data_IF_272221503585
#
_entry.id   IF_272221503585
#
_cell.length_a   1.000
_cell.length_b   1.000
_cell.length_c   1.000
_cell.angle_alpha   90.00
_cell.angle_beta   90.00
_cell.angle_gamma   90.00
#
_symmetry.space_group_name_H-M   'P 1'
#
loop_
_entity.id
_entity.type
_entity.pdbx_description
1 polymer ?
#
# COMPACT_ATOMS: atom_id res chain seq x y z
N UNK A 1 -31.16 15.33 37.27
CA UNK A 1 -29.68 15.34 37.54
C UNK A 1 -29.28 14.03 36.90
N UNK A 2 -29.37 13.71 35.68
CA UNK A 2 -28.98 12.01 34.84
C UNK A 2 -26.89 12.37 34.46
N UNK A 3 -26.45 11.86 35.33
CA UNK A 3 -24.80 12.10 34.83
C UNK A 3 -24.52 10.93 33.76
N UNK A 4 -24.78 12.38 33.06
CA UNK A 4 -24.04 12.37 31.49
C UNK A 4 -22.81 10.96 31.60
N UNK A 5 -22.51 10.13 31.34
CA UNK A 5 -21.45 9.19 31.18
C UNK A 5 -20.28 9.81 30.68
N UNK A 6 -19.04 9.61 31.47
CA UNK A 6 -17.90 10.06 30.59
C UNK A 6 -17.74 9.65 29.83
N UNK A 7 -17.65 10.00 28.58
CA UNK A 7 -16.72 9.52 27.46
C UNK A 7 -15.79 8.52 27.41
N UNK A 8 -15.76 7.33 27.34
CA UNK A 8 -14.30 5.85 27.63
C UNK A 8 -13.27 6.53 26.57
N UNK A 9 -12.61 6.78 27.37
CA UNK A 9 -11.09 7.19 26.62
C UNK A 9 -10.87 6.36 25.25
N UNK A 10 -10.88 6.86 24.53
CA UNK A 10 -10.80 6.70 23.26
C UNK A 10 -9.57 5.39 23.49
N UNK A 11 -9.38 4.41 23.23
CA UNK A 11 -8.06 3.10 23.34
C UNK A 11 -7.01 3.90 23.18
N UNK A 12 -5.99 3.61 24.46
CA UNK A 12 -4.86 4.08 24.49
C UNK A 12 -4.28 3.68 22.58
N UNK A 13 -3.11 3.85 22.77
CA UNK A 13 -2.33 3.44 20.76
C UNK A 13 -1.41 2.30 21.64
N UNK A 14 -1.92 1.20 21.07
CA UNK A 14 -1.66 -0.14 21.05
C UNK A 14 -0.33 -0.28 21.99
N UNK A 15 -0.12 -0.12 23.05
CA UNK A 15 1.26 0.40 24.08
C UNK A 15 2.53 -1.11 23.88
N UNK A 16 2.73 -1.22 22.54
CA UNK A 16 4.29 -2.09 22.33
C UNK A 16 4.21 -3.08 20.77
N UNK A 17 2.77 -2.31 19.95
CA UNK A 17 2.58 -2.81 18.32
C UNK A 17 3.64 -1.30 17.99
N UNK A 18 4.76 -1.62 16.76
CA UNK A 18 5.13 -0.48 16.30
C UNK A 18 4.10 -0.15 15.09
N UNK A 19 4.04 1.04 15.05
CA UNK A 19 3.49 1.89 14.26
C UNK A 19 3.42 1.63 12.67
N UNK A 20 2.43 1.82 11.74
CA UNK A 20 3.03 1.51 10.90
C UNK A 20 4.09 2.00 9.54
N UNK A 21 3.87 3.53 10.23
CA UNK A 21 5.05 3.86 9.61
C UNK A 21 6.77 3.78 10.14
N UNK A 22 7.14 3.24 11.65
CA UNK A 22 8.12 2.80 11.95
C UNK A 22 8.20 1.02 10.96
N UNK A 23 6.98 0.36 10.68
CA UNK A 23 7.52 -0.78 9.94
C UNK A 23 7.84 -0.18 8.17
N UNK A 24 7.13 0.66 7.59
CA UNK A 24 7.29 0.27 6.23
C UNK A 24 8.19 1.64 5.60
N UNK A 25 8.39 2.53 6.59
CA UNK A 25 8.91 3.73 5.75
C UNK A 25 10.61 3.27 5.49
N UNK A 26 11.46 2.45 6.11
CA UNK A 26 12.83 2.07 6.15
C UNK A 26 12.54 1.20 4.91
N UNK A 27 11.34 0.46 3.84
CA UNK A 27 11.26 -0.26 3.29
C UNK A 27 10.79 0.55 2.01
N UNK A 28 10.65 1.82 1.96
CA UNK A 28 10.07 2.47 0.56
C UNK A 28 11.04 2.36 -0.10
N UNK A 29 12.48 2.86 0.15
CA UNK A 29 13.31 2.60 -1.24
C UNK A 29 13.14 0.77 -1.93
N UNK A 30 13.50 0.13 -1.51
CA UNK A 30 13.26 -1.28 -1.78
C UNK A 30 11.92 -1.40 -2.33
N UNK A 31 10.79 -0.99 -2.00
CA UNK A 31 9.27 -1.15 -2.84
C UNK A 31 9.58 -0.45 -4.24
N UNK A 32 10.02 0.88 -3.58
CA UNK A 32 10.36 1.58 -5.12
C UNK A 32 11.37 1.10 -6.23
N UNK A 33 12.44 0.42 -6.12
CA UNK A 33 13.20 -0.52 -6.62
C UNK A 33 12.53 -1.89 -7.02
N UNK A 34 11.53 -2.34 -6.31
CA UNK A 34 10.70 -3.66 -7.27
C UNK A 34 10.02 -2.90 -8.30
N UNK A 35 9.40 -1.96 -7.79
CA UNK A 35 8.31 -1.21 -8.93
C UNK A 35 8.98 -0.98 -10.17
N UNK A 36 10.21 0.02 -10.06
CA UNK A 36 11.20 0.01 -11.16
C UNK A 36 11.26 -0.52 -11.79
N UNK A 37 12.18 -1.74 -10.95
CA UNK A 37 12.57 -3.14 -12.21
C UNK A 37 10.87 -3.70 -12.46
N UNK A 38 9.85 -3.77 -12.29
CA UNK A 38 8.41 -4.68 -12.59
C UNK A 38 8.15 -3.82 -14.24
N UNK A 39 8.03 -2.39 -13.70
CA UNK A 39 7.35 -1.59 -15.00
C UNK A 39 8.29 -0.57 -15.67
N UNK A 40 9.24 -0.52 -15.41
CA UNK A 40 10.19 -0.11 -16.08
C UNK A 40 9.80 1.55 -16.83
N UNK A 41 9.21 2.42 -15.71
CA UNK A 41 8.56 3.26 -15.86
C UNK A 41 8.36 4.16 -14.73
N UNK A 42 9.16 5.37 -14.61
CA UNK A 42 9.49 5.55 -13.43
C UNK A 42 8.37 6.22 -12.30
N UNK A 43 7.28 6.68 -13.50
CA UNK A 43 6.28 7.71 -12.77
C UNK A 43 4.77 6.51 -12.78
N UNK A 44 5.19 5.27 -13.00
CA UNK A 44 4.53 4.84 -12.67
C UNK A 44 4.56 3.76 -11.72
N UNK A 45 5.87 3.17 -11.33
CA UNK A 45 6.58 2.98 -9.90
C UNK A 45 6.39 4.15 -8.92
N UNK A 46 6.21 5.34 -8.97
CA UNK A 46 5.87 5.86 -7.63
C UNK A 46 4.46 5.84 -7.60
N UNK A 47 3.45 5.91 -8.56
CA UNK A 47 2.43 5.66 -8.36
C UNK A 47 1.95 4.15 -7.72
N UNK A 48 2.19 3.41 -8.21
CA UNK A 48 2.29 1.77 -7.77
C UNK A 48 2.98 1.73 -6.08
N UNK A 49 4.23 2.30 -5.67
CA UNK A 49 4.46 2.80 -3.89
C UNK A 49 3.22 3.38 -3.58
N UNK A 50 2.80 4.52 -4.22
CA UNK A 50 1.90 5.51 -3.24
C UNK A 50 0.96 4.21 -3.34
N UNK A 51 0.15 4.13 -4.44
CA UNK A 51 -0.77 2.99 -3.68
C UNK A 51 -0.54 1.41 -3.38
N UNK A 52 0.19 0.85 -2.70
CA UNK A 52 0.78 -0.07 -1.90
C UNK A 52 0.93 0.64 -0.62
N UNK A 53 0.81 1.73 -0.30
CA UNK A 53 1.73 1.99 0.93
C UNK A 53 0.48 2.52 1.40
N UNK A 54 -0.69 2.93 0.07
CA UNK A 54 -2.37 3.07 0.93
C UNK A 54 -2.83 1.75 0.86
N UNK A 55 -2.44 0.84 0.47
CA UNK A 55 -3.34 -0.66 0.98
C UNK A 55 -2.86 -1.34 1.82
N UNK A 56 -1.49 -0.95 2.26
CA UNK A 56 -0.92 -0.85 3.44
C UNK A 56 -1.23 -0.49 5.10
N UNK A 57 -2.08 0.80 4.64
CA UNK A 57 -2.59 1.51 5.48
C UNK A 57 -3.48 0.23 6.10
N UNK A 58 -4.47 0.02 4.97
CA UNK A 58 -5.45 -0.59 5.25
C UNK A 58 -5.41 -1.86 6.00
N UNK A 59 -4.54 -2.57 5.11
CA UNK A 59 -3.84 -3.79 5.83
C UNK A 59 -3.43 -4.28 7.43
N UNK A 60 -2.77 -2.61 7.34
CA UNK A 60 -2.06 -3.00 8.72
C UNK A 60 -2.52 -3.63 9.88
N UNK A 61 -3.52 -3.20 10.26
CA UNK A 61 -4.91 -3.58 11.12
C UNK A 61 -4.58 -5.42 11.67
N UNK A 62 -4.24 -6.20 10.40
CA UNK A 62 -3.94 -7.42 10.32
C UNK A 62 -2.63 -8.36 10.34
N UNK A 63 -1.44 -6.53 10.18
CA UNK A 63 -0.40 -7.68 10.07
C UNK A 63 -0.09 -7.85 11.46
N UNK A 64 0.56 -9.00 11.30
CA UNK A 64 1.05 -9.96 12.88
C UNK A 64 2.41 -10.07 13.13
N UNK A 65 3.35 -9.13 12.96
CA UNK A 65 4.54 -9.34 12.66
C UNK A 65 5.28 -10.09 11.44
N UNK A 66 6.20 -10.57 11.71
CA UNK A 66 7.48 -10.80 10.76
C UNK A 66 8.55 -10.21 10.07
N UNK A 67 8.43 -10.03 8.61
CA UNK A 67 9.49 -9.62 7.67
C UNK A 67 8.74 -8.30 6.85
N UNK A 68 8.69 -7.23 7.65
CA UNK A 68 7.86 -5.86 6.82
C UNK A 68 8.53 -6.19 5.43
N UNK A 69 9.59 -6.03 4.96
CA UNK A 69 9.74 -5.91 3.64
C UNK A 69 9.13 -7.29 2.68
N UNK A 70 9.17 -8.46 2.93
CA UNK A 70 8.59 -9.45 2.40
C UNK A 70 7.06 -8.97 2.09
N UNK A 71 6.78 -8.83 3.38
CA UNK A 71 5.10 -8.08 3.44
C UNK A 71 4.56 -7.27 2.06
N UNK A 72 5.70 -5.88 2.68
CA UNK A 72 5.74 -4.47 1.44
C UNK A 72 5.50 -4.95 0.21
N UNK A 73 6.61 -5.73 -0.08
CA UNK A 73 7.07 -5.94 -1.37
C UNK A 73 5.73 -7.26 -2.24
N UNK A 74 5.11 -8.02 -1.53
CA UNK A 74 3.66 -8.35 -1.97
C UNK A 74 2.59 -7.68 -2.25
N UNK A 75 2.66 -6.79 -1.25
CA UNK A 75 1.83 -5.80 -1.79
C UNK A 75 2.02 -5.37 -3.02
N UNK A 76 3.18 -4.20 -3.17
CA UNK A 76 3.99 -3.60 -4.53
C UNK A 76 4.03 -4.16 -6.00
N UNK A 77 3.97 -6.04 -5.72
CA UNK A 77 4.11 -7.08 -6.55
C UNK A 77 2.76 -7.05 -7.64
N UNK A 78 1.62 -6.68 -6.26
CA UNK A 78 -0.10 -7.06 -6.55
C UNK A 78 -0.55 -5.99 -7.22
N UNK A 79 -0.13 -4.61 -6.25
CA UNK A 79 -0.37 -3.55 -6.99
C UNK A 79 -0.05 -3.15 -8.65
N UNK A 80 1.63 -3.58 -9.06
CA UNK A 80 2.18 -3.69 -10.31
C UNK A 80 1.24 -4.04 -11.20
N UNK A 81 1.10 -5.72 -10.60
CA UNK A 81 0.10 -6.91 -11.96
C UNK A 81 -0.99 -5.97 -11.92
N UNK A 82 -1.67 -5.07 -11.49
CA UNK A 82 -3.01 -4.20 -11.26
C UNK A 82 -2.93 -3.43 -12.36
N UNK A 83 -1.83 -2.42 -11.98
CA UNK A 83 -1.30 -1.57 -13.19
C UNK A 83 -0.99 -1.82 -14.11
N UNK A 84 -0.42 -2.94 -14.27
CA UNK A 84 0.09 -3.38 -15.67
C UNK A 84 -0.99 -3.82 -16.48
N UNK A 85 -1.95 -4.70 -15.89
CA UNK A 85 -3.37 -5.50 -16.17
C UNK A 85 -4.40 -3.95 -17.06
N UNK A 86 -4.13 -3.12 -16.21
CA UNK A 86 -5.20 -1.70 -16.69
C UNK A 86 -4.74 -1.06 -17.67
N UNK A 87 -3.52 -0.99 -18.03
CA UNK A 87 -2.45 -0.29 -18.85
C UNK A 87 -3.08 -0.74 -20.17
N UNK A 88 -2.75 -2.48 -19.82
CA UNK A 88 -3.00 -3.06 -21.26
C UNK A 88 -4.63 -2.69 -21.92
N UNK A 89 -5.42 -3.17 -20.85
CA UNK A 89 -6.66 -2.97 -21.14
C UNK A 89 -7.11 -1.10 -21.81
N UNK A 90 -6.49 -0.33 -21.55
CA UNK A 90 -6.74 0.91 -21.96
C UNK A 90 -6.03 0.85 -23.70
N UNK A 91 -4.84 0.26 -23.89
CA UNK A 91 -4.36 -0.05 -25.26
C UNK A 91 -4.89 -0.35 -26.02
N UNK A 92 -5.66 -1.60 -25.35
CA UNK A 92 -6.29 -2.59 -26.24
C UNK A 92 -8.11 -1.58 -26.69
N UNK A 93 -8.65 -0.71 -25.84
CA UNK A 93 -9.41 0.06 -26.02
C UNK A 93 -9.21 1.08 -26.95
N UNK A 94 -8.03 1.85 -27.18
CA UNK A 94 -7.52 3.01 -28.07
C UNK A 94 -6.92 2.30 -29.11
N UNK A 95 -6.53 0.98 -29.36
CA UNK A 95 -6.58 0.40 -30.74
C UNK A 95 -7.99 -0.35 -31.74
N UNK A 96 -9.52 -0.32 -30.47
CA UNK A 96 -10.80 -0.71 -31.03
C UNK A 96 -10.99 -0.01 -31.69
N UNK A 97 -11.10 1.73 -30.40
CA UNK A 97 -11.54 2.90 -31.25
C UNK A 97 -11.04 3.76 -32.78
N UNK A 98 -10.01 2.90 -32.83
CA UNK A 98 -9.21 3.64 -34.26
C UNK A 98 -9.38 2.50 -35.57
N UNK A 99 -9.81 1.53 -34.89
CA UNK A 99 -10.21 0.38 -36.66
C UNK A 99 -11.89 0.71 -36.94
#
# INVERSE_FOLDING_TARGET
MRRRGLREPAALPDEGRPSFEQVVLPNLDAAYNLARWLVRDAHLAEDIVQDAVVRGLTYFASFRGGDPRAWLMRIVRNTAHSALADRQRALRHLDAEVT
#
